data_IF_649664701511
#
_entry.id   IF_649664701511
#
_cell.length_a   1.000
_cell.length_b   1.000
_cell.length_c   1.000
_cell.angle_alpha   90.00
_cell.angle_beta   90.00
_cell.angle_gamma   90.00
#
_symmetry.space_group_name_H-M   'P 1'
#
loop_
_entity.id
_entity.type
_entity.pdbx_description
1 polymer ?
#
# COMPACT_ATOMS: atom_id res chain seq x y z
N UNK A 1 -20.48 -1.27 -31.48
CA UNK A 1 -19.72 0.02 -30.94
C UNK A 1 -20.43 0.93 -29.40
N UNK A 2 -21.67 0.30 -28.93
CA UNK A 2 -21.78 0.33 -27.40
C UNK A 2 -20.84 -0.63 -26.42
N UNK A 3 -20.28 -1.52 -27.01
CA UNK A 3 -18.93 -2.38 -25.64
C UNK A 3 -18.05 -1.44 -26.09
N UNK A 4 -17.59 -0.60 -27.00
CA UNK A 4 -16.00 0.08 -27.03
C UNK A 4 -16.36 1.02 -25.53
N UNK A 5 -17.49 2.15 -25.81
CA UNK A 5 -18.13 2.62 -24.78
C UNK A 5 -17.79 2.46 -23.47
N UNK A 6 -17.87 0.77 -23.00
CA UNK A 6 -18.35 0.31 -21.75
C UNK A 6 -16.74 0.07 -22.10
N UNK A 7 -15.91 -0.52 -22.14
CA UNK A 7 -14.09 -0.38 -22.06
C UNK A 7 -13.68 0.52 -22.12
N UNK A 8 -13.57 1.73 -22.37
CA UNK A 8 -13.21 2.87 -21.80
C UNK A 8 -13.52 3.67 -20.96
N UNK A 9 -15.21 3.35 -20.78
CA UNK A 9 -15.33 3.96 -19.21
C UNK A 9 -14.87 3.60 -18.40
N UNK A 10 -15.19 1.92 -18.21
CA UNK A 10 -13.92 0.68 -17.28
C UNK A 10 -12.78 1.02 -17.23
N UNK A 11 -12.03 1.59 -18.34
CA UNK A 11 -10.58 2.00 -18.17
C UNK A 11 -10.16 3.07 -17.35
N UNK A 12 -11.25 3.76 -17.61
CA UNK A 12 -10.72 5.71 -17.20
C UNK A 12 -11.05 5.49 -15.20
N UNK A 13 -12.47 4.71 -15.24
CA UNK A 13 -12.53 4.24 -13.54
C UNK A 13 -11.38 3.91 -13.00
N UNK A 14 -10.43 3.04 -13.28
CA UNK A 14 -9.72 1.71 -13.22
C UNK A 14 -8.49 3.23 -12.81
N UNK A 15 -8.06 3.73 -13.41
CA UNK A 15 -6.81 4.82 -13.67
C UNK A 15 -7.08 5.87 -12.47
N UNK A 16 -8.59 5.99 -12.05
CA UNK A 16 -8.98 6.65 -11.21
C UNK A 16 -8.61 6.49 -9.37
N UNK A 17 -8.72 4.69 -9.46
CA UNK A 17 -8.94 4.13 -8.00
C UNK A 17 -8.07 4.06 -6.90
N UNK A 18 -6.70 4.68 -7.07
CA UNK A 18 -5.85 4.51 -6.73
C UNK A 18 -5.75 6.74 -5.66
N UNK A 19 -6.40 7.28 -6.41
CA UNK A 19 -6.58 8.67 -5.91
C UNK A 19 -7.77 8.46 -4.52
N UNK A 20 -6.89 8.13 -3.35
CA UNK A 20 -7.55 8.47 -1.76
C UNK A 20 -7.19 9.86 -1.50
N UNK A 21 -7.93 10.43 -0.95
CA UNK A 21 -7.82 11.78 -0.20
C UNK A 21 -7.40 11.75 0.89
N UNK A 22 -6.53 12.23 1.67
CA UNK A 22 -6.15 12.40 2.96
C UNK A 22 -6.78 12.67 4.28
N UNK A 23 -8.24 13.07 4.03
CA UNK A 23 -8.71 12.46 5.10
C UNK A 23 -9.77 11.49 5.10
N UNK A 24 -9.87 10.92 3.87
CA UNK A 24 -10.57 9.45 3.65
C UNK A 24 -9.34 8.64 4.29
N UNK A 25 -8.18 8.62 3.74
CA UNK A 25 -7.29 8.32 4.65
C UNK A 25 -7.16 8.02 6.31
N UNK A 26 -7.38 9.21 6.95
CA UNK A 26 -7.95 9.34 8.32
C UNK A 26 -9.02 8.84 8.73
N UNK A 27 -10.24 8.92 7.94
CA UNK A 27 -11.40 8.51 8.38
C UNK A 27 -11.55 6.71 8.47
N UNK A 28 -10.61 5.83 7.38
CA UNK A 28 -10.90 4.71 7.34
C UNK A 28 -9.51 4.22 8.48
N UNK A 29 -8.67 5.01 8.80
CA UNK A 29 -7.64 4.43 9.92
C UNK A 29 -8.29 4.71 11.11
N UNK A 30 -8.96 5.47 11.55
CA UNK A 30 -10.09 5.79 12.34
C UNK A 30 -11.01 4.80 12.85
N UNK A 31 -11.45 4.40 11.42
CA UNK A 31 -12.25 3.25 11.82
C UNK A 31 -12.26 2.13 12.04
N UNK A 32 -10.89 2.06 11.78
CA UNK A 32 -9.75 0.50 11.68
C UNK A 32 -9.57 0.00 12.87
N UNK A 33 -9.14 1.27 14.12
CA UNK A 33 -8.64 1.46 15.08
C UNK A 33 -9.92 1.21 16.01
N UNK A 34 -10.81 2.00 15.66
CA UNK A 34 -12.30 1.56 16.30
C UNK A 34 -12.84 0.33 16.44
N UNK A 35 -12.52 -0.47 14.92
CA UNK A 35 -12.82 -1.61 14.96
C UNK A 35 -12.29 -2.90 16.03
N UNK A 36 -10.94 -2.43 16.13
CA UNK A 36 -9.84 -3.09 17.10
C UNK A 36 -10.14 -2.79 18.82
N UNK A 37 -11.20 -1.82 18.91
CA UNK A 37 -12.00 -1.56 20.74
C UNK A 37 -11.70 -0.53 21.19
N UNK A 38 -10.60 0.43 20.19
CA UNK A 38 -9.35 1.62 20.78
C UNK A 38 -11.03 2.39 20.75
N UNK A 39 -10.82 3.33 22.09
CA UNK A 39 -11.94 4.78 22.43
C UNK A 39 -11.00 5.46 21.77
N UNK A 40 -11.88 6.72 21.24
CA UNK A 40 -11.41 8.23 20.30
C UNK A 40 -10.58 8.89 21.42
N UNK A 41 -9.22 9.72 21.02
CA UNK A 41 -8.83 10.75 21.85
C UNK A 41 -8.18 9.45 23.37
N UNK A 42 -7.34 8.81 23.26
CA UNK A 42 -6.68 8.23 24.05
C UNK A 42 -5.46 7.83 23.45
N UNK A 43 -4.52 7.62 24.58
CA UNK A 43 -3.33 7.79 23.87
C UNK A 43 -3.07 6.14 23.13
N UNK A 44 -3.79 5.18 23.36
CA UNK A 44 -3.53 3.89 23.13
C UNK A 44 -4.16 4.10 21.72
N UNK A 45 -5.55 4.57 21.12
CA UNK A 45 -5.93 5.39 19.90
C UNK A 45 -4.49 6.39 19.15
N UNK A 46 -3.88 6.95 19.50
CA UNK A 46 -3.16 7.28 18.95
C UNK A 46 -1.59 6.86 18.82
N UNK A 47 -1.47 5.84 19.26
CA UNK A 47 -0.29 4.33 18.86
C UNK A 47 -1.05 3.75 18.06
N UNK A 48 -2.44 3.31 18.11
CA UNK A 48 -2.73 2.40 16.99
C UNK A 48 -2.69 3.61 15.20
N UNK A 49 -2.99 4.38 15.34
CA UNK A 49 -3.04 5.38 14.25
C UNK A 49 -1.51 5.42 13.86
N UNK A 50 -1.03 6.06 15.00
CA UNK A 50 0.96 6.16 14.18
C UNK A 50 1.63 4.49 14.30
N UNK A 51 0.94 3.71 14.40
CA UNK A 51 1.08 1.96 13.89
C UNK A 51 1.19 1.77 12.22
N UNK A 52 -0.62 2.10 12.46
CA UNK A 52 -1.06 2.17 10.98
C UNK A 52 -0.20 2.51 10.01
N UNK A 53 0.13 4.33 10.46
CA UNK A 53 0.79 4.98 9.18
C UNK A 53 2.41 4.40 9.47
N UNK A 54 3.11 4.46 10.13
CA UNK A 54 4.65 3.54 10.51
C UNK A 54 4.91 2.24 9.31
N UNK A 55 3.30 1.77 9.40
CA UNK A 55 3.58 0.11 8.82
C UNK A 55 3.17 0.31 7.05
N UNK A 56 2.47 1.48 6.24
CA UNK A 56 2.16 1.95 5.14
C UNK A 56 3.92 2.40 4.74
N UNK A 57 4.04 3.36 5.53
CA UNK A 57 5.49 3.98 4.94
C UNK A 57 6.24 3.07 4.92
N UNK A 58 6.27 1.59 5.80
CA UNK A 58 7.24 0.72 5.52
C UNK A 58 6.84 -0.14 4.31
N UNK A 59 5.94 -0.42 4.05
CA UNK A 59 5.11 -1.14 2.87
C UNK A 59 5.93 -0.10 1.50
N UNK A 60 5.43 1.23 1.79
CA UNK A 60 6.06 2.16 0.39
C UNK A 60 7.38 1.95 0.09
N UNK A 61 8.48 1.90 1.21
CA UNK A 61 9.75 2.29 1.37
C UNK A 61 9.82 0.45 0.56
N UNK A 62 9.43 -0.61 0.90
CA UNK A 62 9.77 -2.17 0.54
C UNK A 62 9.46 -1.77 -1.41
N UNK A 63 8.54 -1.58 -1.64
CA UNK A 63 7.69 -1.06 -2.74
C UNK A 63 8.57 -0.39 -4.05
N UNK A 64 9.56 0.85 -3.36
CA UNK A 64 10.58 1.36 -3.43
C UNK A 64 12.22 0.50 -4.32
N UNK A 65 12.33 -0.27 -2.80
CA UNK A 65 13.33 -1.16 -2.44
C UNK A 65 13.24 -2.24 -3.71
N UNK A 66 12.59 -2.62 -3.70
CA UNK A 66 12.07 -3.82 -4.71
C UNK A 66 12.84 -3.93 -6.19
N UNK A 67 12.69 -2.58 -6.85
CA UNK A 67 13.04 -1.85 -8.06
C UNK A 67 14.80 -1.89 -8.17
N UNK A 68 14.73 -1.47 -6.75
CA UNK A 68 16.28 -0.96 -6.49
C UNK A 68 17.32 -2.60 -5.95
N UNK A 69 16.63 -3.56 -6.04
CA UNK A 69 17.45 -4.78 -5.74
C UNK A 69 18.17 -5.02 -6.53
N UNK A 70 19.34 -5.25 -6.63
CA UNK A 70 20.49 -5.99 -7.56
C UNK A 70 19.68 -7.50 -8.28
N UNK A 71 19.81 -7.82 -9.25
CA UNK A 71 19.89 -9.36 -9.52
C UNK A 71 20.53 -10.07 -9.30
N UNK A 72 21.07 -10.88 -8.41
CA UNK A 72 21.74 -11.84 -7.90
C UNK A 72 22.06 -12.82 -8.79
N UNK A 73 22.68 -12.76 -9.52
CA UNK A 73 23.01 -14.46 -10.18
C UNK A 73 24.35 -15.03 -10.10
N UNK A 74 23.93 -16.27 -9.46
CA UNK A 74 24.93 -17.28 -9.07
C UNK A 74 25.07 -17.73 -10.35
N UNK A 75 27.18 -17.36 -10.72
CA UNK A 75 27.43 -18.70 -11.39
C UNK A 75 28.41 -19.38 -10.87
N UNK A 76 28.55 -20.79 -11.18
CA UNK A 76 28.83 -21.99 -10.17
C UNK A 76 30.25 -21.39 -11.15
N UNK A 77 31.43 -21.66 -10.34
CA UNK A 77 32.86 -21.94 -11.08
C UNK A 77 32.86 -23.48 -10.80
N UNK A 78 33.30 -24.08 -11.92
CA UNK A 78 33.68 -25.11 -12.54
C UNK A 78 35.27 -25.40 -11.78
N UNK A 79 35.48 -25.48 -10.50
CA UNK A 79 36.86 -25.89 -10.10
C UNK A 79 37.21 -27.56 -10.88
N UNK A 80 38.07 -27.81 -11.81
CA UNK A 80 39.08 -28.59 -12.18
C UNK A 80 40.08 -28.73 -11.01
N UNK A 81 39.91 -30.31 -11.05
CA UNK A 81 40.67 -30.84 -10.23
C UNK A 81 42.30 -31.28 -10.22
#
# INVERSE_FOLDING_TARGET
>A
MRWAGIVAVAGLAFLISGCMTAEERRAADEAQCRSYGFRGRTDAFAECLQRLDLFRRAENRRDLDTWDRPVVVYRPILATP
#
